data_IF_320371094466
#
_entry.id   IF_320371094466
#
_cell.length_a   1.000
_cell.length_b   1.000
_cell.length_c   1.000
_cell.angle_alpha   90.00
_cell.angle_beta   90.00
_cell.angle_gamma   90.00
#
_symmetry.space_group_name_H-M   'P 1'
#
loop_
_entity.id
_entity.type
_entity.pdbx_description
1 polymer ?
#
# COMPACT_ATOMS: atom_id res chain seq x y z
N UNK A 1 26.56 -20.93 29.91
CA UNK A 1 25.78 -22.02 30.69
C UNK A 1 24.56 -23.00 29.76
N UNK A 2 25.38 -23.53 29.15
CA UNK A 2 24.47 -24.83 28.00
C UNK A 2 23.59 -25.20 28.81
N UNK A 3 22.24 -25.63 27.82
CA UNK A 3 21.32 -26.55 27.80
C UNK A 3 20.52 -27.13 26.44
N UNK A 4 20.84 -28.33 26.23
CA UNK A 4 20.62 -29.08 25.25
C UNK A 4 19.39 -29.49 24.82
N UNK A 5 19.58 -29.63 23.52
CA UNK A 5 18.00 -30.09 22.94
C UNK A 5 17.63 -31.89 23.01
N UNK A 6 16.55 -32.35 23.77
CA UNK A 6 16.26 -33.24 23.59
C UNK A 6 15.20 -33.90 21.87
N UNK A 7 15.85 -34.94 21.59
CA UNK A 7 15.41 -35.26 20.43
C UNK A 7 14.60 -36.81 20.51
N UNK A 8 12.98 -36.74 20.18
CA UNK A 8 12.86 -38.50 20.58
C UNK A 8 11.82 -38.56 19.27
N UNK A 9 11.36 -39.87 18.73
CA UNK A 9 11.56 -40.35 17.69
C UNK A 9 10.25 -40.60 16.95
N UNK A 10 10.05 -40.96 15.70
CA UNK A 10 8.96 -41.56 15.10
C UNK A 10 9.05 -43.18 15.26
N UNK A 11 7.19 -43.74 15.66
CA UNK A 11 7.14 -45.00 15.36
C UNK A 11 5.89 -45.48 14.27
N UNK A 12 5.85 -45.63 13.04
CA UNK A 12 4.72 -45.93 12.50
C UNK A 12 3.99 -47.45 12.80
N UNK A 13 2.73 -47.55 12.71
CA UNK A 13 2.49 -48.85 13.00
C UNK A 13 1.13 -49.04 11.68
N UNK A 14 1.33 -49.86 10.57
CA UNK A 14 0.49 -49.95 9.57
C UNK A 14 -0.31 -51.17 9.88
N UNK A 15 -1.89 -51.20 10.25
CA UNK A 15 -2.24 -52.30 9.29
C UNK A 15 -3.54 -52.45 9.01
N UNK A 16 -3.67 -53.24 8.06
CA UNK A 16 -4.48 -53.72 7.05
C UNK A 16 -5.57 -54.67 7.02
N UNK A 17 -7.38 -54.40 7.09
CA UNK A 17 -7.79 -55.29 6.74
C UNK A 17 -8.94 -54.91 5.85
N UNK A 18 -8.73 -55.63 4.45
CA UNK A 18 -9.95 -55.90 3.86
C UNK A 18 -11.56 -56.44 4.43
N UNK A 19 -12.48 -56.22 4.53
CA UNK A 19 -13.98 -56.27 3.87
C UNK A 19 -14.65 -55.56 3.08
N UNK A 20 -14.88 -56.00 1.91
CA UNK A 20 -15.93 -55.27 0.76
C UNK A 20 -17.21 -55.55 1.45
N UNK A 21 -18.25 -54.68 0.98
CA UNK A 21 -19.54 -54.71 1.09
C UNK A 21 -20.32 -53.78 -0.68
N UNK A 22 -20.71 -54.37 -1.07
CA UNK A 22 -21.91 -53.60 -2.34
C UNK A 22 -22.21 -52.71 -2.63
N UNK A 23 -21.99 -51.46 -3.78
CA UNK A 23 -22.80 -50.72 -4.06
C UNK A 23 -24.46 -50.69 -3.81
N UNK A 24 -24.67 -49.74 -3.78
CA UNK A 24 -26.18 -49.21 -4.04
C UNK A 24 -25.77 -48.12 -4.96
N UNK A 25 -25.91 -47.90 -6.08
CA UNK A 25 -25.56 -46.57 -7.08
C UNK A 25 -27.19 -45.76 -6.64
N UNK A 26 -26.87 -44.76 -5.99
CA UNK A 26 -27.93 -43.03 -5.49
C UNK A 26 -27.04 -42.39 -6.99
N UNK A 27 -27.83 -41.66 -7.76
CA UNK A 27 -27.40 -40.57 -8.06
C UNK A 27 -27.46 -39.56 -7.53
N UNK A 28 -25.93 -39.03 -7.06
CA UNK A 28 -25.69 -37.87 -6.56
C UNK A 28 -25.76 -36.75 -7.94
N UNK A 29 -26.60 -35.46 -7.71
CA UNK A 29 -26.81 -35.04 -8.81
C UNK A 29 -25.55 -33.87 -8.42
N UNK A 30 -24.41 -33.27 -9.46
CA UNK A 30 -23.85 -32.68 -9.30
C UNK A 30 -24.28 -31.24 -8.82
N UNK A 31 -24.24 -30.81 -7.66
CA UNK A 31 -24.48 -29.14 -7.69
C UNK A 31 -23.53 -27.83 -8.56
N UNK A 32 -23.95 -27.48 -9.55
CA UNK A 32 -23.19 -26.59 -10.10
C UNK A 32 -22.27 -25.67 -9.27
N UNK A 33 -20.98 -25.90 -9.26
CA UNK A 33 -19.84 -24.96 -8.38
C UNK A 33 -20.37 -23.48 -9.13
N UNK A 34 -20.82 -23.49 -10.33
CA UNK A 34 -21.15 -22.10 -11.23
C UNK A 34 -22.01 -20.90 -9.94
N UNK A 35 -22.93 -21.32 -9.31
CA UNK A 35 -24.04 -20.47 -8.76
C UNK A 35 -23.49 -19.90 -7.59
N UNK A 36 -22.22 -20.34 -6.75
CA UNK A 36 -21.16 -19.52 -5.70
C UNK A 36 -20.86 -18.16 -6.52
N UNK A 37 -19.97 -18.11 -7.73
CA UNK A 37 -19.10 -17.62 -8.04
C UNK A 37 -20.08 -15.98 -8.71
N UNK A 38 -21.52 -16.59 -9.37
CA UNK A 38 -22.01 -15.61 -10.00
C UNK A 38 -22.86 -14.80 -8.80
N UNK A 39 -23.23 -15.63 -7.83
CA UNK A 39 -23.85 -14.37 -6.66
C UNK A 39 -22.56 -13.33 -5.84
N UNK A 40 -21.33 -13.50 -5.64
CA UNK A 40 -20.54 -12.93 -5.28
C UNK A 40 -20.53 -11.81 -5.97
N UNK A 41 -20.36 -12.30 -7.77
CA UNK A 41 -19.98 -11.22 -8.65
C UNK A 41 -21.17 -9.95 -8.98
N UNK A 42 -22.49 -10.35 -8.60
CA UNK A 42 -23.79 -10.48 -8.58
C UNK A 42 -23.56 -8.86 -7.38
N UNK A 43 -23.36 -9.37 -6.64
CA UNK A 43 -22.95 -8.61 -4.88
C UNK A 43 -22.06 -7.63 -5.38
N UNK A 44 -21.35 -8.16 -6.02
CA UNK A 44 -19.65 -6.93 -6.17
C UNK A 44 -19.91 -5.97 -7.21
N UNK A 45 -20.71 -6.17 -8.05
CA UNK A 45 -21.67 -5.19 -8.73
C UNK A 45 -22.23 -4.63 -8.85
N UNK A 46 -23.56 -5.17 -7.76
CA UNK A 46 -24.61 -4.22 -7.11
C UNK A 46 -24.02 -3.32 -6.11
N UNK A 47 -22.69 -3.72 -5.70
CA UNK A 47 -21.93 -2.63 -4.85
C UNK A 47 -21.15 -1.66 -5.39
N UNK A 48 -20.53 -1.41 -6.48
CA UNK A 48 -19.85 -1.00 -7.53
C UNK A 48 -21.17 0.39 -8.27
N UNK A 49 -22.23 0.06 -8.44
CA UNK A 49 -23.09 0.90 -8.80
C UNK A 49 -23.05 2.16 -8.32
N UNK A 50 -23.39 2.25 -6.57
CA UNK A 50 -23.38 2.86 -6.16
C UNK A 50 -21.64 3.73 -5.22
N UNK A 51 -20.33 3.30 -6.22
CA UNK A 51 -19.79 4.42 -5.41
C UNK A 51 -18.73 5.30 -6.51
N UNK A 52 -18.95 6.43 -6.31
CA UNK A 52 -17.49 7.11 -7.30
C UNK A 52 -18.24 7.20 -8.56
N UNK A 53 -18.63 6.69 -9.32
CA UNK A 53 -18.36 6.63 -10.91
C UNK A 53 -17.35 6.21 -11.38
N UNK A 54 -17.10 5.46 -10.54
CA UNK A 54 -16.19 4.18 -11.23
C UNK A 54 -16.63 3.23 -11.12
N UNK A 55 -16.38 1.92 -12.45
CA UNK A 55 -17.42 0.35 -12.23
C UNK A 55 -16.09 0.03 -11.83
N UNK A 56 -15.31 -0.61 -10.71
CA UNK A 56 -14.41 -1.41 -9.66
C UNK A 56 -14.89 -3.09 -10.34
N UNK A 57 -15.78 -3.30 -11.17
CA UNK A 57 -16.40 -5.15 -11.35
C UNK A 57 -15.92 -5.10 -12.85
N UNK A 58 -15.58 -3.82 -13.59
CA UNK A 58 -15.52 -3.82 -15.21
C UNK A 58 -13.85 -3.07 -15.80
N UNK A 59 -13.73 -2.02 -14.68
CA UNK A 59 -12.67 -1.00 -15.06
C UNK A 59 -11.37 -1.48 -14.00
N UNK A 60 -10.23 -1.37 -14.05
CA UNK A 60 -8.77 -1.60 -13.71
C UNK A 60 -8.36 -0.25 -12.98
N UNK A 61 -8.33 -0.34 -11.86
CA UNK A 61 -7.44 0.77 -11.41
C UNK A 61 -6.33 0.81 -12.12
N UNK A 62 -5.38 2.01 -12.28
CA UNK A 62 -4.22 2.70 -12.48
C UNK A 62 -3.89 4.00 -11.86
N UNK A 63 -2.87 3.55 -11.21
CA UNK A 63 -2.90 4.79 -10.28
C UNK A 63 -1.33 4.90 -9.63
N UNK A 64 -1.06 6.27 -9.11
CA UNK A 64 -0.36 5.89 -8.36
C UNK A 64 -0.18 7.01 -7.14
N UNK A 65 1.11 6.60 -5.81
CA UNK A 65 0.62 7.26 -4.82
C UNK A 65 1.64 8.27 -4.93
N UNK A 66 0.80 9.60 -4.35
CA UNK A 66 1.43 10.70 -3.87
C UNK A 66 2.07 10.95 -2.61
N UNK A 67 3.42 9.98 -2.63
CA UNK A 67 4.14 9.69 -1.65
C UNK A 67 5.44 10.93 -1.04
N UNK A 68 5.48 10.67 -0.05
CA UNK A 68 6.29 12.25 0.35
C UNK A 68 6.12 13.49 0.63
N UNK A 69 4.94 13.80 0.45
CA UNK A 69 4.41 15.32 0.40
C UNK A 69 3.82 15.39 1.41
N UNK A 70 2.03 15.07 2.02
CA UNK A 70 1.87 15.38 3.39
C UNK A 70 2.10 14.38 4.53
N UNK A 71 2.64 13.23 4.20
CA UNK A 71 3.37 12.42 4.94
C UNK A 71 4.79 12.32 4.42
N UNK A 72 5.24 12.76 5.13
CA UNK A 72 7.19 13.27 4.52
C UNK A 72 8.18 12.44 4.98
N UNK A 73 8.97 11.71 3.51
CA UNK A 73 9.68 10.85 3.57
C UNK A 73 11.00 10.97 3.14
N UNK A 74 12.44 10.63 4.15
CA UNK A 74 13.71 11.53 4.01
C UNK A 74 14.20 10.68 2.47
N UNK A 75 13.59 9.56 2.41
CA UNK A 75 14.12 8.90 0.84
C UNK A 75 13.51 9.40 -0.15
N UNK A 76 12.29 9.79 -0.22
CA UNK A 76 11.46 10.54 -1.20
C UNK A 76 12.16 12.38 -1.39
N UNK A 77 12.10 12.91 -0.39
CA UNK A 77 12.24 14.29 -0.51
C UNK A 77 13.47 14.57 0.80
N UNK A 78 14.45 13.95 0.21
CA UNK A 78 15.99 14.22 1.21
C UNK A 78 15.72 15.56 1.37
N UNK A 79 15.78 16.53 0.47
CA UNK A 79 15.86 17.92 0.67
C UNK A 79 15.17 18.83 1.52
N UNK A 80 13.46 18.07 2.33
CA UNK A 80 13.64 18.46 3.66
C UNK A 80 14.33 18.06 4.74
N UNK A 81 14.91 16.98 4.71
CA UNK A 81 15.62 16.39 5.91
C UNK A 81 17.39 16.87 5.92
N UNK A 82 17.83 17.73 5.01
CA UNK A 82 19.05 18.25 4.68
C UNK A 82 19.11 19.05 6.32
N UNK A 83 19.83 18.83 6.95
CA UNK A 83 20.37 19.63 8.15
C UNK A 83 21.61 18.76 8.67
N UNK A 84 22.41 19.83 9.28
CA UNK A 84 23.59 18.93 10.08
C UNK A 84 23.09 18.44 11.43
N UNK A 85 22.07 17.76 11.60
CA UNK A 85 21.67 17.22 12.88
C UNK A 85 21.51 15.62 12.69
N UNK A 86 22.07 14.84 12.78
CA UNK A 86 21.92 13.25 12.59
C UNK A 86 20.68 12.72 13.15
N UNK A 87 20.42 13.16 14.58
CA UNK A 87 19.04 12.83 15.51
C UNK A 87 17.53 12.95 14.71
N UNK A 88 17.59 13.82 13.39
CA UNK A 88 16.44 14.05 12.35
C UNK A 88 16.71 12.78 11.41
N UNK A 89 15.35 12.23 11.68
CA UNK A 89 15.45 10.95 10.80
C UNK A 89 13.94 10.56 10.52
N UNK A 90 13.17 11.22 11.01
CA UNK A 90 11.73 11.01 10.40
C UNK A 90 10.95 12.39 10.54
N UNK A 91 9.76 12.53 9.92
CA UNK A 91 8.75 14.01 10.42
C UNK A 91 8.83 14.12 12.11
N UNK A 92 8.58 12.86 12.94
CA UNK A 92 8.41 13.66 14.07
C UNK A 92 9.66 14.29 15.16
N UNK A 93 11.29 13.57 14.19
CA UNK A 93 12.17 13.93 14.97
C UNK A 93 12.42 15.24 14.01
N UNK A 94 12.21 15.82 13.15
CA UNK A 94 12.01 17.27 12.35
C UNK A 94 11.70 18.00 12.81
N UNK A 95 10.22 17.87 13.22
CA UNK A 95 9.62 18.32 13.70
C UNK A 95 10.05 18.75 15.21
N UNK A 96 10.48 17.83 16.52
CA UNK A 96 10.51 18.05 17.69
C UNK A 96 12.06 18.73 18.03
N UNK A 97 12.88 18.46 16.95
CA UNK A 97 14.38 19.20 16.52
C UNK A 97 14.31 20.70 16.52
N UNK A 98 13.60 20.88 15.38
CA UNK A 98 13.61 22.21 14.79
C UNK A 98 12.96 22.96 15.12
N UNK A 99 11.89 22.60 15.73
CA UNK A 99 10.85 23.11 16.78
C UNK A 99 9.45 23.67 15.73
N UNK A 100 8.43 24.05 15.85
CA UNK A 100 7.15 24.43 15.35
C UNK A 100 7.53 25.52 14.44
N UNK A 101 8.24 26.29 14.46
CA UNK A 101 9.02 28.10 13.59
C UNK A 101 9.30 27.11 12.47
N UNK A 102 10.47 26.68 12.43
CA UNK A 102 11.68 26.29 11.78
C UNK A 102 10.94 24.99 10.84
N UNK A 103 10.41 24.20 11.60
CA UNK A 103 9.96 22.50 10.71
C UNK A 103 8.68 22.93 9.93
N UNK A 104 7.66 24.25 10.77
CA UNK A 104 6.65 24.57 9.79
C UNK A 104 6.70 25.53 8.64
N UNK A 105 8.26 26.24 8.82
CA UNK A 105 8.35 27.10 7.70
C UNK A 105 9.06 25.90 6.41
N UNK A 106 9.77 24.82 7.03
CA UNK A 106 10.05 24.02 5.89
C UNK A 106 8.99 23.22 5.07
N UNK A 107 8.50 22.32 5.99
CA UNK A 107 7.44 21.87 5.87
C UNK A 107 6.32 22.54 4.48
N UNK A 108 5.69 23.98 5.57
CA UNK A 108 4.73 24.34 4.06
C UNK A 108 5.74 24.65 2.79
N UNK A 109 7.19 25.54 2.43
CA UNK A 109 7.73 25.16 1.49
C UNK A 109 7.37 24.10 0.58
N UNK A 110 7.57 23.20 1.35
CA UNK A 110 7.26 21.60 1.00
C UNK A 110 6.16 21.44 0.19
N UNK A 111 4.90 21.67 1.06
CA UNK A 111 3.89 21.31 0.67
C UNK A 111 3.62 21.91 -0.63
N UNK A 112 3.80 23.51 -0.71
CA UNK A 112 3.57 24.43 -1.40
C UNK A 112 4.39 24.50 -2.76
N UNK A 113 5.54 23.23 -2.92
CA UNK A 113 5.98 23.28 -4.12
C UNK A 113 5.97 21.91 -4.22
N UNK A 114 6.32 20.74 -4.01
CA UNK A 114 6.71 19.47 -4.13
C UNK A 114 5.64 18.86 -5.13
N UNK A 115 4.16 18.90 -4.68
CA UNK A 115 2.83 18.52 -5.53
C UNK A 115 2.05 19.69 -6.11
N UNK A 116 1.80 20.27 -7.16
CA UNK A 116 1.21 20.95 -8.29
C UNK A 116 0.07 20.79 -8.75
N UNK A 117 -1.14 21.86 -9.09
CA UNK A 117 -1.81 21.06 -10.00
C UNK A 117 -1.72 20.50 -11.46
N UNK A 118 -0.92 20.95 -12.08
CA UNK A 118 0.20 20.56 -12.94
C UNK A 118 0.51 19.32 -12.96
N UNK A 119 0.99 18.65 -11.76
CA UNK A 119 1.04 17.35 -11.46
C UNK A 119 0.07 16.16 -11.88
N UNK A 120 -1.08 16.66 -11.58
CA UNK A 120 -2.55 15.84 -11.42
C UNK A 120 -2.80 16.01 -12.63
N UNK A 121 -2.44 17.01 -13.66
CA UNK A 121 -2.92 16.40 -15.04
C UNK A 121 -1.85 15.83 -15.63
N UNK A 122 -0.73 15.61 -15.47
CA UNK A 122 0.31 14.99 -15.95
C UNK A 122 0.61 13.01 -15.38
N UNK A 123 -0.26 13.14 -14.28
CA UNK A 123 -0.49 12.04 -14.22
C UNK A 123 -1.71 11.28 -14.69
N UNK A 124 -3.37 12.47 -15.22
CA UNK A 124 -3.78 12.02 -16.14
C UNK A 124 -3.27 11.92 -17.67
N UNK A 125 -2.40 12.37 -18.26
CA UNK A 125 -2.16 12.75 -19.39
C UNK A 125 -0.97 10.95 -19.60
N UNK A 126 -0.26 10.72 -18.44
CA UNK A 126 0.31 9.32 -18.13
C UNK A 126 -0.68 8.13 -18.58
N UNK A 127 -2.31 8.35 -19.04
CA UNK A 127 -2.97 7.06 -19.08
C UNK A 127 -3.81 6.56 -17.64
N UNK A 128 -3.26 7.40 -16.30
CA UNK A 128 -3.59 6.85 -14.86
C UNK A 128 -5.17 7.18 -14.45
N UNK A 129 -5.73 7.05 -13.73
CA UNK A 129 -7.17 7.00 -13.43
C UNK A 129 -7.67 7.06 -12.21
N UNK A 130 -6.51 6.71 -11.28
CA UNK A 130 -6.51 7.43 -9.83
C UNK A 130 -5.18 7.59 -9.00
N UNK A 131 -5.58 8.09 -7.83
CA UNK A 131 -4.24 8.50 -7.00
C UNK A 131 -4.29 8.19 -5.52
N UNK A 132 -3.73 7.66 -5.12
CA UNK A 132 -3.74 7.72 -3.40
C UNK A 132 -3.05 8.67 -2.77
N UNK A 133 -3.31 8.98 -1.69
CA UNK A 133 -2.85 10.32 -1.21
C UNK A 133 -2.69 10.18 0.45
N UNK A 134 -1.65 9.77 0.80
CA UNK A 134 -1.00 9.47 2.35
C UNK A 134 -1.19 10.88 3.20
N UNK A 135 -1.89 11.14 4.37
CA UNK A 135 -2.28 11.85 5.74
C UNK A 135 -1.83 11.25 6.57
N UNK A 136 -1.30 11.79 7.51
CA UNK A 136 -1.07 11.82 8.50
C UNK A 136 -2.26 11.73 9.48
N UNK A 137 -2.53 10.86 11.13
CA UNK A 137 -3.49 11.84 11.76
C UNK A 137 -3.45 12.71 12.63
N UNK A 138 -2.06 13.14 12.56
CA UNK A 138 -1.11 14.46 12.98
C UNK A 138 -1.83 16.18 12.35
N UNK A 139 -2.50 15.47 11.19
CA UNK A 139 -2.70 16.37 10.49
C UNK A 139 -4.31 17.06 11.23
N UNK A 140 -4.91 16.53 12.15
CA UNK A 140 -5.71 16.01 13.05
C UNK A 140 -5.73 16.56 14.02
N UNK A 141 -5.08 15.98 14.86
CA UNK A 141 -5.05 15.52 16.18
C UNK A 141 -2.95 15.31 16.83
N UNK A 142 -2.86 16.51 17.62
CA UNK A 142 -1.27 16.05 18.19
C UNK A 142 -1.53 16.29 19.81
N UNK A 143 -2.89 16.14 20.13
CA UNK A 143 -3.36 16.19 21.95
C UNK A 143 -2.30 15.18 22.56
N UNK A 144 -1.77 14.39 21.82
CA UNK A 144 -0.95 13.53 22.86
C UNK A 144 0.48 14.15 23.49
N UNK A 145 0.46 15.44 22.48
CA UNK A 145 2.07 16.16 23.17
C UNK A 145 2.83 15.96 22.11
N UNK A 146 2.69 15.63 20.61
CA UNK A 146 3.61 15.16 19.70
C UNK A 146 3.82 16.31 18.59
N UNK A 147 4.95 16.44 18.52
CA UNK A 147 5.90 17.88 18.23
C UNK A 147 5.28 18.23 16.73
N UNK A 148 4.79 17.30 15.57
CA UNK A 148 4.02 17.29 14.55
C UNK A 148 3.50 18.81 14.29
N UNK A 149 3.92 19.39 13.30
CA UNK A 149 3.22 20.79 12.39
C UNK A 149 2.00 20.14 12.17
N UNK A 150 1.22 20.81 12.13
CA UNK A 150 -0.46 20.72 11.10
C UNK A 150 -0.47 21.62 10.14
N UNK A 151 -1.42 21.46 8.94
CA UNK A 151 -1.95 22.10 7.91
C UNK A 151 -2.06 21.60 6.89
N UNK A 152 -1.60 20.11 6.77
CA UNK A 152 -1.54 19.12 5.87
C UNK A 152 -3.10 18.83 5.25
N UNK A 153 -4.33 19.10 6.42
CA UNK A 153 -5.65 19.38 5.76
C UNK A 153 -6.15 20.10 4.40
N UNK A 154 -5.40 21.30 4.74
CA UNK A 154 -5.62 21.87 3.47
C UNK A 154 -5.34 21.70 2.27
N UNK A 155 -3.98 21.19 2.10
CA UNK A 155 -3.53 21.17 0.70
C UNK A 155 -3.92 19.17 0.54
N UNK A 156 -4.44 18.57 1.34
CA UNK A 156 -5.68 17.77 0.64
C UNK A 156 -6.93 18.04 -0.07
N UNK A 157 -7.39 18.71 0.73
CA UNK A 157 -8.53 19.23 0.19
C UNK A 157 -8.12 20.05 -1.37
N UNK A 158 -6.81 20.93 -1.84
CA UNK A 158 -6.67 21.16 -2.95
C UNK A 158 -6.27 20.14 -3.92
N UNK A 159 -5.46 18.62 -3.35
CA UNK A 159 -5.36 17.96 -4.04
C UNK A 159 -6.74 17.32 -4.69
N UNK A 160 -7.37 16.81 -4.05
CA UNK A 160 -9.07 16.91 -4.33
C UNK A 160 -9.76 17.64 -5.44
N UNK A 161 -9.26 18.67 -5.20
CA UNK A 161 -10.01 20.05 -6.41
C UNK A 161 -8.95 19.69 -7.70
N UNK A 162 -7.90 19.50 -7.62
CA UNK A 162 -6.90 19.17 -8.99
C UNK A 162 -7.46 18.03 -9.53
N UNK A 163 -7.33 17.09 -8.57
CA UNK A 163 -7.99 15.37 -9.14
C UNK A 163 -9.31 15.80 -9.69
N UNK A 164 -10.13 16.36 -9.39
CA UNK A 164 -11.39 16.47 -10.07
C UNK A 164 -11.34 17.77 -11.23
N UNK A 165 -10.35 18.33 -11.49
CA UNK A 165 -10.05 19.05 -12.45
C UNK A 165 -9.40 18.22 -13.53
N UNK A 166 -8.68 17.08 -13.30
CA UNK A 166 -7.84 16.38 -13.99
C UNK A 166 -9.10 15.07 -14.10
N UNK A 167 -9.69 14.75 -13.76
CA UNK A 167 -10.45 13.93 -14.00
C UNK A 167 -9.73 12.37 -13.24
N UNK A 168 -9.66 12.65 -12.31
CA UNK A 168 -8.62 11.49 -11.63
C UNK A 168 -9.46 11.20 -10.56
N UNK A 169 -9.67 9.67 -9.84
CA UNK A 169 -10.58 9.72 -8.44
C UNK A 169 -8.93 9.43 -7.47
N UNK A 170 -9.54 9.90 -6.38
CA UNK A 170 -8.64 9.80 -5.28
C UNK A 170 -9.17 8.89 -4.34
N UNK A 171 -8.22 8.03 -3.64
CA UNK A 171 -8.19 7.28 -2.60
C UNK A 171 -7.62 8.15 -1.23
N UNK A 172 -7.68 8.04 -0.17
CA UNK A 172 -7.33 9.05 0.69
C UNK A 172 -6.83 7.57 1.69
N UNK A 173 -5.55 7.78 1.97
CA UNK A 173 -4.64 6.94 3.47
C UNK A 173 -4.71 7.37 4.30
N UNK A 174 -5.12 7.07 5.30
CA UNK A 174 -4.49 7.39 6.90
C UNK A 174 -3.40 6.87 6.78
N UNK A 175 -2.30 6.87 6.66
CA UNK A 175 -0.64 7.11 6.01
C UNK A 175 0.11 6.63 7.74
N UNK A 176 -0.41 7.19 8.88
CA UNK A 176 0.25 7.11 10.20
C UNK A 176 -0.53 7.01 11.09
N UNK A 177 -0.79 6.66 12.73
CA UNK A 177 -1.73 6.29 13.81
C UNK A 177 -0.76 6.50 14.87
N UNK A 178 -1.27 7.19 15.96
CA UNK A 178 -0.82 7.84 17.17
C UNK A 178 0.23 6.44 17.39
N UNK A 179 1.68 6.51 18.05
CA UNK A 179 2.43 6.08 18.56
C UNK A 179 3.40 4.93 17.57
N UNK A 180 2.68 5.09 16.30
CA UNK A 180 3.28 4.61 14.97
C UNK A 180 3.04 2.99 15.16
N UNK A 181 2.36 2.62 13.94
CA UNK A 181 1.59 1.16 13.83
C UNK A 181 2.48 0.48 13.26
N UNK A 182 3.27 0.45 12.38
CA UNK A 182 4.55 -0.11 12.23
C UNK A 182 5.64 -0.17 12.25
N UNK A 183 6.25 1.07 13.12
CA UNK A 183 7.42 1.55 13.59
C UNK A 183 8.62 1.48 12.12
N UNK A 184 8.18 2.45 11.10
CA UNK A 184 8.91 2.73 10.02
C UNK A 184 8.71 4.32 10.28
N UNK A 185 9.34 4.73 9.30
CA UNK A 185 9.61 6.45 9.22
C UNK A 185 8.17 6.64 8.47
N UNK A 186 7.91 6.25 7.47
CA UNK A 186 6.51 6.07 6.88
C UNK A 186 5.23 6.40 7.73
N UNK A 187 5.27 5.97 8.66
CA UNK A 187 4.01 6.40 9.51
C UNK A 187 4.68 7.94 10.52
N UNK A 188 5.22 8.24 9.94
CA UNK A 188 5.66 9.82 10.81
C UNK A 188 7.05 9.66 11.58
N UNK A 189 6.72 8.67 12.60
CA UNK A 189 7.66 8.34 13.12
C UNK A 189 8.30 7.16 13.25
N UNK A 190 9.75 6.78 13.32
CA UNK A 190 10.16 5.28 13.06
C UNK A 190 11.10 4.96 14.51
N UNK A 191 10.53 3.59 14.95
CA UNK A 191 11.14 2.82 16.13
C UNK A 191 10.19 2.07 16.63
N UNK A 192 9.69 2.31 17.68
CA UNK A 192 8.92 1.33 18.11
C UNK A 192 7.34 1.51 17.91
N UNK A 193 7.10 -0.34 17.95
CA UNK A 193 5.19 -0.41 17.48
C UNK A 193 4.53 0.38 18.62
N UNK A 194 4.20 1.10 18.81
CA UNK A 194 3.09 1.55 19.91
C UNK A 194 1.92 1.43 19.99
N UNK A 195 1.62 1.85 18.40
CA UNK A 195 -0.35 2.12 17.98
C UNK A 195 -0.86 1.16 19.16
N UNK A 196 -0.47 -0.03 19.15
CA UNK A 196 -1.70 -1.23 19.57
C UNK A 196 -1.32 -1.02 21.18
N UNK A 197 -0.33 -0.79 21.57
CA UNK A 197 -0.25 -0.91 23.27
C UNK A 197 -0.99 0.25 24.31
N UNK A 198 -1.40 1.71 23.19
CA UNK A 198 -2.30 2.15 24.14
C UNK A 198 -3.61 1.84 23.43
N UNK A 199 -4.91 2.04 23.85
CA UNK A 199 -6.16 1.90 23.76
C UNK A 199 -6.70 3.55 23.17
N UNK A 200 -5.61 4.92 23.53
CA UNK A 200 -6.51 5.99 23.67
C UNK A 200 -5.45 6.24 22.36
N UNK A 201 -4.50 5.49 21.39
CA UNK A 201 -3.59 5.68 20.19
C UNK A 201 -5.02 4.71 19.49
N UNK A 202 -5.84 3.70 19.04
CA UNK A 202 -6.48 3.27 18.17
C UNK A 202 -7.70 4.42 18.57
N UNK A 203 -8.20 4.90 19.34
CA UNK A 203 -8.84 5.90 19.11
C UNK A 203 -9.13 7.24 18.71
N UNK A 204 -7.61 7.91 19.11
CA UNK A 204 -6.99 8.44 17.99
C UNK A 204 -7.32 8.77 16.41
N UNK A 205 -6.66 7.21 16.69
CA UNK A 205 -6.79 6.76 14.57
C UNK A 205 -8.59 6.63 14.14
N UNK A 206 -9.14 6.30 15.21
CA UNK A 206 -10.82 6.18 14.79
C UNK A 206 -11.41 7.66 14.29
N UNK A 207 -10.84 8.87 15.27
CA UNK A 207 -11.16 10.16 15.35
C UNK A 207 -10.79 10.65 14.23
N UNK A 208 -9.09 10.19 13.65
CA UNK A 208 -9.30 10.99 12.55
C UNK A 208 -9.50 10.46 11.24
N UNK A 209 -9.72 9.44 11.31
CA UNK A 209 -10.51 8.91 10.03
C UNK A 209 -12.55 8.87 10.08
N UNK A 210 -12.84 9.24 11.30
CA UNK A 210 -13.86 10.04 11.41
C UNK A 210 -14.05 11.51 10.98
N UNK A 211 -12.89 12.47 11.07
CA UNK A 211 -12.96 13.59 10.61
C UNK A 211 -12.86 13.62 9.00
N UNK A 212 -12.22 12.71 8.74
CA UNK A 212 -12.50 12.46 7.20
C UNK A 212 -13.31 12.06 6.31
N UNK A 213 -13.85 10.77 7.22
CA UNK A 213 -15.52 10.40 6.55
C UNK A 213 -16.20 11.55 6.93
N UNK A 214 -16.26 12.67 7.81
CA UNK A 214 -17.47 13.11 7.86
C UNK A 214 -16.85 14.53 6.47
N UNK A 215 -16.10 14.25 6.16
CA UNK A 215 -15.61 15.57 5.21
C UNK A 215 -15.91 15.25 4.01
N UNK A 216 -15.62 14.04 3.84
CA UNK A 216 -15.49 13.16 2.24
C UNK A 216 -16.73 12.69 1.53
N UNK A 217 -17.36 12.45 2.51
CA UNK A 217 -18.91 11.84 2.12
C UNK A 217 -19.64 12.89 1.99
N UNK A 218 -19.72 14.34 1.74
CA UNK A 218 -20.59 15.74 1.56
C UNK A 218 -20.59 15.40 0.05
N UNK A 219 -21.80 15.93 -0.72
CA UNK A 219 -21.81 15.44 -1.99
C UNK A 219 -20.86 15.76 -3.13
N UNK A 220 -20.41 16.89 -2.75
CA UNK A 220 -19.46 17.68 -3.70
C UNK A 220 -17.97 16.91 -3.84
N UNK A 221 -18.24 15.47 -2.88
CA UNK A 221 -17.01 15.19 -3.16
C UNK A 221 -17.18 13.38 -4.22
N UNK A 222 -18.33 13.18 -4.17
CA UNK A 222 -19.17 11.61 -4.60
C UNK A 222 -18.76 11.27 -5.77
N UNK A 223 -17.84 12.37 -7.16
CA UNK A 223 -17.33 11.87 -7.59
C UNK A 223 -15.80 11.43 -8.19
N UNK A 224 -15.13 12.07 -7.21
CA UNK A 224 -13.98 12.49 -6.58
C UNK A 224 -13.26 11.11 -6.14
N UNK A 225 -13.25 11.56 -4.44
CA UNK A 225 -13.60 10.58 -3.95
C UNK A 225 -14.19 9.23 -3.66
N UNK A 226 -13.21 8.54 -4.04
CA UNK A 226 -13.87 7.36 -4.12
C UNK A 226 -13.74 6.36 -2.89
N UNK A 227 -12.84 6.52 -1.73
CA UNK A 227 -12.76 5.65 -0.27
C UNK A 227 -11.37 6.18 0.55
N UNK A 228 -11.54 5.33 1.58
CA UNK A 228 -10.64 5.98 2.54
C UNK A 228 -9.94 4.77 3.34
N UNK A 229 -8.87 4.57 3.49
CA UNK A 229 -7.81 3.14 3.78
C UNK A 229 -8.01 3.75 5.34
N UNK A 230 -8.21 2.77 5.72
CA UNK A 230 -8.63 2.90 7.60
C UNK A 230 -6.87 3.10 8.46
N UNK A 231 -5.92 2.82 8.07
CA UNK A 231 -4.45 2.43 8.37
C UNK A 231 -3.62 2.10 7.21
N UNK A 232 -2.72 2.66 6.87
CA UNK A 232 -1.69 2.61 5.86
C UNK A 232 -1.01 1.01 7.24
N UNK A 233 -0.48 -0.08 6.39
CA UNK A 233 0.61 -1.05 6.58
C UNK A 233 0.28 -1.29 8.47
N UNK A 234 -0.50 -1.54 9.20
CA UNK A 234 -0.55 -1.92 10.20
C UNK A 234 0.22 -3.36 10.38
N UNK A 235 1.54 -3.15 11.42
CA UNK A 235 2.20 -4.58 11.88
C UNK A 235 1.51 -5.81 12.43
N UNK A 236 0.96 -6.49 11.77
CA UNK A 236 0.42 -7.86 12.15
C UNK A 236 1.06 -8.82 12.34
N UNK A 237 2.39 -8.48 11.88
CA UNK A 237 3.90 -9.43 12.19
C UNK A 237 4.43 -9.54 13.02
N UNK A 238 3.76 -8.81 14.12
CA UNK A 238 4.06 -8.01 15.42
C UNK A 238 4.20 -8.66 16.82
N UNK A 239 2.61 -9.21 16.71
CA UNK A 239 1.78 -10.36 17.58
C UNK A 239 0.26 -10.78 17.46
N UNK A 240 -0.22 -11.40 18.09
CA UNK A 240 -1.51 -12.03 17.87
C UNK A 240 -2.01 -10.66 18.42
N UNK A 241 -1.64 -10.03 19.61
CA UNK A 241 -2.40 -8.75 20.42
C UNK A 241 -3.09 -7.70 18.84
N UNK A 242 -1.57 -7.37 17.98
CA UNK A 242 -1.60 -6.22 17.09
C UNK A 242 -2.89 -6.77 16.61
N UNK A 243 -2.66 -8.05 15.66
CA UNK A 243 -3.98 -8.55 14.84
C UNK A 243 -4.57 -8.84 15.27
N UNK A 244 -5.34 -8.75 16.87
CA UNK A 244 -6.92 -8.64 17.13
C UNK A 244 -7.29 -6.97 17.17
N UNK A 245 -6.23 -6.23 17.56
CA UNK A 245 -6.51 -4.83 17.37
C UNK A 245 -7.03 -4.58 16.21
N UNK A 246 -5.99 -4.86 15.09
CA UNK A 246 -6.34 -4.47 13.70
C UNK A 246 -7.76 -4.87 13.44
N UNK A 247 -8.11 -6.16 13.83
CA UNK A 247 -9.55 -6.67 13.31
C UNK A 247 -10.41 -5.99 14.19
N UNK A 248 -11.03 -5.65 15.23
CA UNK A 248 -11.37 -4.75 15.87
C UNK A 248 -11.41 -3.46 14.85
N UNK A 249 -10.36 -2.95 15.42
CA UNK A 249 -10.39 -1.83 14.35
C UNK A 249 -11.00 -1.47 13.29
N UNK A 250 -10.53 -2.35 12.41
CA UNK A 250 -11.76 -2.37 11.00
C UNK A 250 -13.01 -2.26 10.73
N UNK A 251 -13.56 -3.33 12.32
CA UNK A 251 -15.15 -3.27 12.51
C UNK A 251 -15.38 -2.14 12.44
N UNK A 252 -14.90 -1.30 13.50
CA UNK A 252 -15.41 -0.19 14.00
C UNK A 252 -15.22 0.68 12.47
N UNK A 253 -14.45 0.78 12.42
CA UNK A 253 -13.72 1.51 10.77
C UNK A 253 -14.55 1.57 10.09
N UNK A 254 -15.57 0.27 9.76
CA UNK A 254 -16.74 -0.05 8.93
C UNK A 254 -17.58 1.00 9.20
N UNK A 255 -18.33 0.40 10.81
CA UNK A 255 -19.31 1.55 11.50
C UNK A 255 -19.07 2.72 11.23
N UNK A 256 -17.90 3.51 11.37
CA UNK A 256 -17.55 4.72 11.28
C UNK A 256 -17.77 5.20 9.78
N UNK A 257 -17.08 4.43 8.66
CA UNK A 257 -17.43 5.10 7.41
C UNK A 257 -18.89 4.25 7.37
N UNK A 258 -19.47 3.86 7.52
CA UNK A 258 -20.79 3.56 6.87
C UNK A 258 -22.24 4.94 7.97
N UNK A 259 -21.88 4.96 8.96
CA UNK A 259 -22.69 5.59 9.51
C UNK A 259 -22.50 7.05 10.45
N UNK A 260 -21.04 7.41 10.20
CA UNK A 260 -21.07 8.55 10.49
C UNK A 260 -21.74 9.79 9.28
N UNK A 261 -22.10 9.61 8.37
CA UNK A 261 -22.83 10.59 7.32
C UNK A 261 -24.11 9.77 6.79
N UNK A 262 -24.55 9.18 7.55
CA UNK A 262 -25.65 8.12 7.08
C UNK A 262 -25.83 6.88 6.68
N UNK A 263 -26.91 6.49 6.20
CA UNK A 263 -26.91 4.94 5.71
C UNK A 263 -26.33 4.53 4.01
N UNK A 264 -26.00 5.76 3.45
CA UNK A 264 -25.35 5.97 2.30
C UNK A 264 -24.48 6.54 1.59
N UNK A 265 -23.32 6.29 1.99
CA UNK A 265 -22.26 7.12 1.75
C UNK A 265 -21.70 6.67 0.50
N UNK A 266 -21.03 7.11 -0.34
CA UNK A 266 -20.61 6.69 -1.62
C UNK A 266 -18.84 5.87 -1.16
N UNK A 267 -18.52 6.48 0.24
CA UNK A 267 -17.00 5.98 -0.06
C UNK A 267 -16.82 4.31 0.53
N UNK A 268 -15.47 4.00 -0.28
CA UNK A 268 -15.39 2.55 0.42
C UNK A 268 -14.35 2.72 1.28
N UNK A 269 -14.95 1.74 2.12
CA UNK A 269 -13.66 1.45 2.99
C UNK A 269 -12.44 0.56 2.52
N UNK A 270 -11.24 1.08 2.47
CA UNK A 270 -9.99 0.11 2.06
C UNK A 270 -9.51 -0.28 3.59
N UNK A 271 -9.14 -1.72 4.05
CA UNK A 271 -8.45 -2.18 4.57
C UNK A 271 -7.04 -2.65 4.41
N UNK A 272 -6.03 -2.57 4.59
CA UNK A 272 -4.51 -3.07 4.45
C UNK A 272 -4.49 -4.46 4.85
N UNK A 273 -3.97 -5.52 4.77
CA UNK A 273 -3.32 -7.05 4.91
C UNK A 273 -2.34 -7.30 5.72
N UNK A 274 -2.27 -6.03 6.65
CA UNK A 274 -0.98 -6.57 7.40
C UNK A 274 0.05 -6.95 7.29
N UNK A 275 0.67 -7.33 6.71
CA UNK A 275 1.14 -7.84 6.03
C UNK A 275 0.84 -9.61 6.42
N UNK A 276 -0.24 -10.02 6.03
CA UNK A 276 -0.92 -11.35 6.66
C UNK A 276 -1.58 -11.65 5.14
N UNK A 277 -1.36 -13.32 5.26
CA UNK A 277 -2.06 -13.88 3.77
C UNK A 277 -3.32 -12.88 3.03
N UNK A 278 -3.68 -12.33 2.33
CA UNK A 278 -5.08 -12.13 2.02
C UNK A 278 -6.18 -13.12 2.43
N UNK A 279 -5.93 -14.27 2.63
CA UNK A 279 -7.26 -14.93 3.07
C UNK A 279 -7.69 -14.62 4.18
N UNK A 280 -6.80 -14.42 5.01
CA UNK A 280 -7.11 -13.81 6.60
C UNK A 280 -8.15 -13.17 6.53
N UNK A 281 -8.29 -12.53 5.47
CA UNK A 281 -9.10 -11.11 5.19
C UNK A 281 -10.40 -11.44 4.72
N UNK A 282 -10.69 -12.43 3.86
CA UNK A 282 -11.38 -12.48 2.60
C UNK A 282 -12.67 -12.58 2.72
N UNK A 283 -13.49 -13.20 4.19
CA UNK A 283 -14.12 -13.35 5.05
C UNK A 283 -14.53 -12.68 6.42
N UNK A 284 -13.96 -11.51 6.00
CA UNK A 284 -14.07 -10.62 7.33
C UNK A 284 -15.50 -9.46 7.34
N UNK A 285 -15.37 -9.17 5.94
CA UNK A 285 -16.61 -8.46 5.64
C UNK A 285 -17.35 -8.94 4.62
N UNK A 286 -18.26 -10.22 4.05
CA UNK A 286 -19.11 -10.78 3.85
C UNK A 286 -20.11 -10.29 3.42
N UNK A 287 -20.39 -9.72 1.97
CA UNK A 287 -21.75 -9.82 1.32
C UNK A 287 -22.62 -10.73 1.45
N UNK A 288 -24.08 -10.09 1.55
CA UNK A 288 -24.64 -8.95 2.10
C UNK A 288 -24.45 -8.19 2.90
N UNK A 289 -24.42 -8.07 3.76
CA UNK A 289 -24.19 -8.02 5.21
C UNK A 289 -23.13 -6.61 5.06
N UNK A 290 -22.01 -7.29 4.39
CA UNK A 290 -21.12 -5.62 4.28
C UNK A 290 -20.56 -5.26 2.86
N UNK A 291 -20.91 -3.75 2.43
CA UNK A 291 -20.56 -3.89 1.29
C UNK A 291 -20.11 -2.21 1.09
N UNK A 292 -19.27 -2.15 0.16
CA UNK A 292 -18.31 -0.81 0.04
C UNK A 292 -16.72 -1.40 0.86
N UNK A 293 -16.35 -2.42 0.81
CA UNK A 293 -15.01 -2.62 1.26
C UNK A 293 -14.13 -3.44 0.67
N UNK A 294 -13.50 -2.74 0.16
CA UNK A 294 -11.56 -3.40 -0.22
C UNK A 294 -10.76 -3.16 0.77
N UNK A 295 -10.24 -4.26 -0.04
CA UNK A 295 -8.60 -4.97 0.51
C UNK A 295 -7.53 -4.50 0.15
N UNK A 296 -6.55 -4.02 0.70
CA UNK A 296 -5.28 -3.74 -0.50
C UNK A 296 -3.67 -4.40 0.28
N UNK A 297 -3.33 -4.84 -0.87
CA UNK A 297 -1.73 -5.17 -0.22
C UNK A 297 -1.03 -4.84 -0.59
N UNK A 298 0.66 -4.64 -0.34
CA UNK A 298 1.89 -4.35 -0.68
C UNK A 298 2.31 -5.34 -1.17
N UNK A 299 3.32 -4.75 -2.77
CA UNK A 299 4.57 -5.74 -2.95
C UNK A 299 5.39 -5.49 -3.21
N UNK A 300 6.37 -6.04 -2.62
CA UNK A 300 7.78 -5.34 -2.31
C UNK A 300 8.68 -6.66 -2.38
N UNK A 301 9.60 -6.75 -3.44
CA UNK A 301 10.76 -7.74 -3.48
C UNK A 301 12.00 -7.16 -3.05
N UNK A 302 12.35 -6.04 -2.80
CA UNK A 302 13.58 -5.43 -2.30
C UNK A 302 14.06 -5.41 -0.96
N UNK A 303 12.91 -5.96 -0.17
CA UNK A 303 13.09 -5.55 1.32
C UNK A 303 13.56 -6.97 2.09
N UNK A 304 14.14 -7.90 1.42
CA UNK A 304 14.70 -8.85 2.03
C UNK A 304 15.81 -9.38 1.27
N UNK A 305 16.53 -10.00 1.92
CA UNK A 305 18.32 -10.74 1.23
C UNK A 305 17.66 -11.58 0.32
N UNK A 306 16.82 -12.02 0.45
CA UNK A 306 16.40 -13.00 -1.02
C UNK A 306 16.23 -12.10 -2.01
N UNK A 307 14.95 -11.79 -1.52
CA UNK A 307 15.00 -10.63 -3.20
C UNK A 307 15.90 -9.47 -3.42
N UNK A 308 16.75 -8.91 -2.95
CA UNK A 308 18.03 -8.25 -3.49
C UNK A 308 18.71 -9.24 -4.34
N UNK A 309 18.95 -11.29 -3.95
CA UNK A 309 19.11 -11.91 -4.94
C UNK A 309 18.47 -12.54 -6.13
N UNK A 310 17.55 -11.62 -5.94
CA UNK A 310 17.14 -12.42 -7.69
C UNK A 310 17.29 -11.81 -8.87
N UNK A 311 17.58 -13.00 -9.92
CA UNK A 311 17.43 -12.77 -11.10
C UNK A 311 16.31 -12.29 -11.59
N UNK A 312 16.61 -11.74 -12.98
CA UNK A 312 15.70 -11.39 -13.48
C UNK A 312 14.21 -12.13 -13.90
N UNK A 313 14.64 -13.83 -14.04
CA UNK A 313 13.41 -14.25 -14.08
C UNK A 313 12.78 -15.07 -12.76
N UNK A 314 13.52 -15.22 -11.92
CA UNK A 314 13.78 -15.25 -10.07
C UNK A 314 12.15 -14.26 -9.80
N UNK A 315 12.12 -12.93 -10.24
CA UNK A 315 11.71 -11.90 -9.92
C UNK A 315 10.54 -12.11 -10.43
N UNK A 316 10.48 -12.47 -12.07
CA UNK A 316 9.48 -12.08 -12.75
C UNK A 316 8.44 -13.60 -12.49
N UNK A 317 8.87 -14.62 -11.77
CA UNK A 317 8.38 -16.03 -11.67
C UNK A 317 7.91 -15.41 -10.38
N UNK A 318 8.55 -14.95 -9.31
CA UNK A 318 7.98 -14.20 -8.17
C UNK A 318 6.48 -13.36 -7.97
N UNK A 319 6.23 -12.90 -8.79
CA UNK A 319 5.23 -12.17 -9.37
C UNK A 319 4.34 -12.68 -9.66
N UNK A 320 4.23 -13.62 -10.57
CA UNK A 320 3.94 -14.82 -11.35
C UNK A 320 2.93 -15.23 -10.04
N UNK A 321 3.82 -15.82 -9.38
CA UNK A 321 3.31 -16.92 -8.27
C UNK A 321 2.28 -15.79 -7.36
N UNK A 322 1.71 -14.61 -7.48
CA UNK A 322 0.94 -13.84 -6.66
C UNK A 322 -0.71 -14.31 -7.25
N UNK A 323 -0.70 -14.65 -8.40
CA UNK A 323 -2.11 -14.50 -9.15
C UNK A 323 -3.20 -15.27 -8.59
N UNK A 324 -2.79 -16.08 -8.08
CA UNK A 324 -3.86 -17.13 -7.33
C UNK A 324 -4.38 -16.95 -6.01
N UNK A 325 -3.45 -16.18 -5.02
CA UNK A 325 -4.10 -15.33 -4.10
C UNK A 325 -4.63 -14.12 -4.48
N UNK A 326 -4.22 -13.63 -5.36
CA UNK A 326 -5.29 -12.14 -5.80
C UNK A 326 -6.54 -12.73 -6.07
N UNK A 327 -6.21 -13.37 -7.20
CA UNK A 327 -7.52 -14.08 -8.27
C UNK A 327 -8.88 -14.49 -6.79
N UNK A 328 -8.07 -15.81 -6.19
CA UNK A 328 -8.76 -15.80 -5.06
C UNK A 328 -9.25 -14.70 -3.89
N UNK A 329 -8.63 -13.82 -3.73
CA UNK A 329 -9.17 -12.63 -2.74
C UNK A 329 -10.11 -11.84 -3.45
N UNK A 330 -9.66 -11.67 -4.43
CA UNK A 330 -10.86 -10.75 -5.48
C UNK A 330 -12.31 -11.19 -5.98
N UNK A 331 -12.17 -12.88 -5.71
CA UNK A 331 -13.57 -13.47 -5.58
C UNK A 331 -14.80 -13.16 -4.40
N UNK A 332 -14.21 -12.58 -3.64
CA UNK A 332 -14.64 -12.29 -2.41
C UNK A 332 -14.91 -10.94 -1.64
N UNK A 333 -13.90 -10.07 -2.42
CA UNK A 333 -13.40 -8.50 -1.51
C UNK A 333 -13.21 -7.83 -2.88
N UNK A 334 -13.14 -6.89 -3.36
CA UNK A 334 -12.54 -5.91 -4.09
C UNK A 334 -10.75 -5.77 -3.59
N UNK A 335 -9.47 -6.69 -4.27
CA UNK A 335 -8.57 -6.60 -3.78
C UNK A 335 -7.42 -5.98 -5.13
N UNK A 336 -6.67 -4.86 -4.52
CA UNK A 336 -5.74 -4.56 -5.44
C UNK A 336 -4.57 -4.61 -4.53
N UNK A 337 -3.41 -3.78 -5.45
CA UNK A 337 -1.85 -3.54 -4.75
C UNK A 337 -1.44 -2.31 -4.65
N UNK A 338 -1.96 -1.31 -3.40
CA UNK A 338 -2.14 -0.27 -3.19
C UNK A 338 -0.81 0.08 -2.97
N UNK A 339 0.47 -0.08 -3.15
CA UNK A 339 1.83 0.10 -3.54
C UNK A 339 2.78 -1.41 -3.82
N UNK A 340 3.74 -0.52 -4.96
CA UNK A 340 4.80 -1.41 -5.50
C UNK A 340 5.59 -0.66 -6.10
N UNK A 341 6.83 -1.16 -6.66
CA UNK A 341 8.39 -0.63 -7.95
C UNK A 341 8.49 -1.61 -8.55
N UNK A 342 8.86 -0.80 -9.75
CA UNK A 342 9.62 -1.95 -10.34
C UNK A 342 11.21 -2.15 -10.42
N UNK A 343 11.85 -1.14 -9.08
CA UNK A 343 13.10 -0.89 -8.63
C UNK A 343 13.63 -2.49 -8.04
N UNK A 344 14.97 -2.99 -8.64
CA UNK A 344 14.97 -4.61 -8.53
C UNK A 344 15.94 -4.43 -7.08
N UNK A 345 15.72 -3.42 -6.52
CA UNK A 345 16.81 -3.19 -5.17
C UNK A 345 16.77 -2.09 -4.26
N UNK A 346 17.47 -2.49 -3.02
CA UNK A 346 16.84 -1.05 -2.10
C UNK A 346 17.51 -0.09 -1.90
N UNK A 347 18.87 0.16 -3.27
CA UNK A 347 19.76 0.89 -3.34
C UNK A 347 19.57 2.38 -3.21
N UNK A 348 17.92 2.98 -3.16
CA UNK A 348 17.47 4.31 -3.22
C UNK A 348 18.01 5.09 -2.23
N UNK A 349 18.76 6.03 -2.17
CA UNK A 349 19.66 6.46 -0.84
C UNK A 349 18.72 6.88 0.15
N UNK A 350 18.55 6.82 1.32
CA UNK A 350 17.88 6.75 2.79
C UNK A 350 16.57 5.45 3.10
N UNK A 351 16.18 4.93 2.16
CA UNK A 351 14.80 4.18 1.60
C UNK A 351 14.51 3.28 2.95
N UNK A 352 15.99 2.66 3.38
CA UNK A 352 15.77 2.17 4.46
C UNK A 352 15.81 2.78 5.91
N UNK A 353 15.46 4.20 5.98
CA UNK A 353 15.98 4.86 6.68
C UNK A 353 17.42 5.65 7.35
N UNK A 354 17.32 6.62 7.59
CA UNK A 354 18.53 7.22 7.99
C UNK A 354 19.60 6.74 8.30
N UNK A 355 20.61 6.43 8.04
CA UNK A 355 21.85 6.40 8.58
C UNK A 355 21.90 4.09 8.73
N UNK A 356 20.75 3.81 7.39
CA UNK A 356 20.97 2.53 7.63
C UNK A 356 21.22 1.77 6.21
N UNK A 357 21.44 2.13 5.73
CA UNK A 357 22.51 1.56 3.77
C UNK A 357 21.59 0.80 3.25
N UNK A 358 22.05 -0.21 2.73
CA UNK A 358 21.08 -0.73 1.53
C UNK A 358 21.77 -2.37 1.84
N UNK A 359 20.47 -3.24 1.65
CA UNK A 359 21.12 -5.05 1.93
C UNK A 359 21.59 -5.20 0.15
N UNK A 360 21.53 -4.83 -0.75
CA UNK A 360 22.04 -4.71 -2.11
C UNK A 360 23.42 -4.87 -1.83
N UNK A 361 24.22 -3.90 -1.39
CA UNK A 361 25.33 -3.56 -1.44
C UNK A 361 26.38 -3.69 0.14
N UNK A 362 25.19 -4.37 0.84
CA UNK A 362 26.01 -5.03 1.83
C UNK A 362 26.05 -3.79 3.18
N UNK A 363 25.36 -2.76 2.91
CA UNK A 363 25.82 -1.76 4.28
C UNK A 363 24.60 -1.45 4.87
N UNK A 364 23.62 -2.04 4.68
CA UNK A 364 22.49 -2.52 5.79
C UNK A 364 22.82 -3.31 6.61
N UNK A 365 22.84 -2.98 8.14
CA UNK A 365 23.19 -4.03 9.26
C UNK A 365 22.78 -5.57 9.17
N UNK A 366 23.91 -6.71 9.25
CA UNK A 366 24.00 -7.56 8.67
C UNK A 366 23.16 -8.33 7.76
N UNK A 367 23.44 -7.70 6.93
CA UNK A 367 23.78 -7.92 5.12
C UNK A 367 24.94 -8.58 4.38
N UNK A 368 24.51 -9.51 3.60
CA UNK A 368 25.68 -9.49 2.90
C UNK A 368 25.43 -8.82 1.65
N UNK A 369 26.69 -8.40 1.17
CA UNK A 369 27.03 -7.31 -0.20
C UNK A 369 26.45 -8.76 -1.27
N UNK A 370 25.37 -7.88 -2.39
CA UNK A 370 25.28 -8.48 -3.47
C UNK A 370 25.38 -8.31 -4.83
N UNK A 371 25.68 -6.80 -4.75
CA UNK A 371 26.67 -6.20 -5.89
C UNK A 371 26.66 -4.69 -5.53
N UNK A 372 26.80 -3.58 -6.70
CA UNK A 372 27.14 -2.35 -5.90
C UNK A 372 25.63 -1.27 -6.53
N UNK A 373 25.17 -0.58 -5.25
CA UNK A 373 24.25 0.42 -5.78
C UNK A 373 24.25 1.83 -6.80
N UNK A 374 25.78 1.71 -7.38
CA UNK A 374 26.26 2.42 -8.65
C UNK A 374 25.15 2.19 -10.22
N UNK A 375 24.63 3.21 -10.33
CA UNK A 375 23.90 3.21 -11.42
C UNK A 375 22.58 2.11 -11.21
N UNK A 376 22.08 2.05 -9.79
CA UNK A 376 21.02 1.48 -9.74
C UNK A 376 19.79 1.81 -9.03
N UNK A 377 20.68 3.34 -8.84
CA UNK A 377 19.10 4.34 -8.32
C UNK A 377 19.88 5.86 -8.76
N UNK A 378 19.14 6.55 -8.25
CA UNK A 378 19.70 8.65 -8.93
C UNK A 378 18.92 8.77 -9.80
N UNK A 379 19.64 9.05 -10.72
CA UNK A 379 18.88 9.62 -11.63
C UNK A 379 18.96 9.52 -13.25
N UNK A 380 17.79 9.49 -14.08
CA UNK A 380 17.53 8.33 -14.95
C UNK A 380 18.84 8.41 -16.09
N UNK A 381 19.40 9.57 -16.15
CA UNK A 381 20.43 10.02 -16.58
C UNK A 381 22.32 9.16 -16.56
N UNK A 382 22.03 8.74 -15.08
CA UNK A 382 22.88 7.40 -14.75
C UNK A 382 21.99 6.22 -15.01
N UNK A 383 21.51 5.76 -15.68
CA UNK A 383 20.77 4.43 -15.75
C UNK A 383 21.21 3.81 -16.59
N UNK A 384 21.63 2.85 -17.17
CA UNK A 384 22.02 1.95 -18.23
C UNK A 384 21.13 1.76 -19.09
N UNK A 385 20.74 1.27 -20.43
CA UNK A 385 19.95 0.78 -20.94
C UNK A 385 19.19 -0.46 -20.56
N UNK A 386 20.17 -1.32 -20.26
CA UNK A 386 19.96 -3.02 -20.10
C UNK A 386 18.76 -2.70 -18.32
N UNK A 387 19.52 -1.36 -17.79
CA UNK A 387 18.69 -1.47 -16.08
C UNK A 387 17.34 -1.10 -16.47
N UNK A 388 17.23 0.46 -17.69
CA UNK A 388 16.28 0.38 -18.14
C UNK A 388 14.89 -0.28 -18.45
N UNK A 389 15.39 -1.27 -19.20
CA UNK A 389 14.89 -2.38 -19.92
C UNK A 389 14.27 -3.65 -18.72
N UNK A 390 14.70 -3.72 -17.67
CA UNK A 390 14.75 -4.66 -16.22
C UNK A 390 13.64 -3.88 -15.68
N UNK A 391 13.77 -2.33 -15.11
CA UNK A 391 12.62 -2.13 -14.90
C UNK A 391 11.82 -2.00 -15.51
N UNK A 392 11.29 -1.46 -17.12
CA UNK A 392 10.43 -1.92 -17.90
C UNK A 392 9.43 -2.91 -18.24
N UNK A 393 10.47 -4.44 -17.72
CA UNK A 393 10.05 -5.28 -17.26
C UNK A 393 9.55 -5.65 -16.20
N UNK A 394 9.93 -5.29 -15.25
CA UNK A 394 9.37 -5.45 -13.85
C UNK A 394 8.16 -4.88 -13.66
N UNK A 395 7.71 -3.78 -14.07
CA UNK A 395 6.73 -3.00 -14.33
C UNK A 395 5.64 -3.90 -15.06
N UNK A 396 5.71 -4.08 -16.41
CA UNK A 396 4.94 -4.47 -17.08
C UNK A 396 4.29 -5.65 -16.71
N UNK A 397 5.05 -6.57 -16.16
CA UNK A 397 5.04 -8.00 -15.46
C UNK A 397 3.74 -7.27 -13.94
N UNK A 398 4.41 -6.76 -13.32
CA UNK A 398 3.72 -6.40 -11.96
C UNK A 398 2.26 -6.18 -12.35
N UNK A 399 2.21 -5.12 -12.94
CA UNK A 399 1.10 -4.59 -13.70
C UNK A 399 -0.25 -5.40 -14.34
N UNK A 400 0.24 -6.32 -15.23
CA UNK A 400 0.11 -7.50 -15.70
C UNK A 400 -0.91 -8.63 -14.62
N UNK A 401 0.17 -8.70 -13.50
CA UNK A 401 -0.39 -9.49 -12.42
C UNK A 401 -1.42 -9.03 -11.48
N UNK A 402 -1.04 -7.65 -11.02
CA UNK A 402 -1.95 -6.81 -10.51
C UNK A 402 -3.31 -6.58 -10.61
N UNK A 403 -3.61 -6.79 -12.53
CA UNK A 403 -5.04 -6.39 -13.11
C UNK A 403 -5.47 -7.79 -13.04
N UNK A 404 -5.47 -8.93 -12.42
CA UNK A 404 -6.22 -10.21 -11.88
C UNK A 404 -6.76 -10.01 -10.56
N UNK A 405 -6.30 -8.61 -9.83
CA UNK A 405 -7.54 -8.11 -8.57
C UNK A 405 -8.17 -6.68 -9.19
N UNK A 406 -8.10 -5.58 -8.49
CA UNK A 406 -9.14 -4.70 -9.30
C UNK A 406 -8.21 -3.53 -10.09
N UNK A 407 -7.23 -3.78 -9.89
CA UNK A 407 -5.84 -3.00 -10.43
C UNK A 407 -4.49 -2.43 -9.44
N UNK A 408 -4.05 -1.25 -9.35
CA UNK A 408 -2.54 -1.15 -8.56
C UNK A 408 -2.73 0.73 -7.99
N UNK A 409 -1.66 0.86 -7.29
CA UNK A 409 -0.72 1.56 -7.62
C UNK A 409 0.71 2.28 -7.77
N UNK A 410 1.04 2.50 -8.13
CA UNK A 410 2.94 2.32 -8.22
C UNK A 410 3.34 3.55 -6.91
N UNK A 411 4.09 3.39 -6.24
CA UNK A 411 5.13 3.87 -5.32
C UNK A 411 6.67 4.29 -5.58
N UNK A 412 6.32 5.69 -6.22
CA UNK A 412 5.62 6.66 -6.38
C UNK A 412 5.42 7.76 -7.07
N UNK A 413 4.71 8.36 -7.34
CA UNK A 413 4.52 9.55 -8.95
C UNK A 413 5.94 9.89 -8.69
N UNK A 414 6.76 10.34 -8.17
CA UNK A 414 7.99 11.31 -8.29
C UNK A 414 8.62 11.12 -6.89
N UNK A 415 9.84 10.97 -6.99
CA UNK A 415 11.04 11.31 -5.95
C UNK A 415 12.29 12.12 -6.34
N UNK A 416 12.57 12.51 -5.65
CA UNK A 416 13.98 13.99 -5.80
C UNK A 416 15.67 13.32 -6.09
N UNK A 417 15.56 11.87 -5.70
CA UNK A 417 16.33 11.07 -6.00
C UNK A 417 17.04 9.41 -5.98
N UNK A 418 15.64 9.51 -6.54
CA UNK A 418 14.82 7.73 -6.77
C UNK A 418 14.22 7.51 -8.08
N UNK A 419 14.86 8.15 -9.25
CA UNK A 419 13.62 7.95 -10.66
C UNK A 419 13.42 6.23 -10.88
N UNK A 420 14.25 5.05 -9.94
CA UNK A 420 14.04 4.07 -10.19
C UNK A 420 12.48 3.73 -9.63
N UNK A 421 12.22 4.38 -8.70
CA UNK A 421 11.23 4.42 -7.61
C UNK A 421 9.61 5.58 -8.39
N UNK A 422 10.36 6.42 -9.45
CA UNK A 422 9.10 7.77 -9.52
C UNK A 422 8.49 6.86 -11.03
N UNK A 423 7.28 7.13 -11.45
CA UNK A 423 6.26 6.72 -12.36
C UNK A 423 6.64 8.20 -13.01
N UNK A 424 7.11 8.87 -13.17
CA UNK A 424 7.11 10.11 -13.92
C UNK A 424 8.74 9.84 -14.43
N UNK A 425 9.47 9.80 -13.83
CA UNK A 425 10.92 9.38 -14.42
C UNK A 425 11.10 8.49 -15.51
N UNK A 426 10.07 7.12 -15.27
CA UNK A 426 10.07 5.73 -15.40
C UNK A 426 9.04 6.18 -17.23
N UNK A 427 8.05 7.10 -17.66
CA UNK A 427 7.48 7.39 -18.74
C UNK A 427 8.15 8.31 -18.94
N UNK A 428 9.25 9.49 -18.91
CA UNK A 428 10.08 10.12 -19.01
C UNK A 428 11.26 9.80 -19.79
N UNK A 429 11.92 8.61 -18.49
CA UNK A 429 12.83 7.86 -19.16
C UNK A 429 12.46 6.78 -20.15
N UNK A 430 11.72 6.67 -20.80
CA UNK A 430 10.46 5.45 -21.46
C UNK A 430 10.59 3.91 -21.24
N UNK A 431 10.77 3.78 -19.96
CA UNK A 431 10.56 2.03 -19.32
C UNK A 431 9.34 2.34 -18.83
N UNK A 432 8.37 2.88 -18.65
CA UNK A 432 6.61 2.88 -18.51
C UNK A 432 6.34 3.56 -19.78
N UNK A 433 5.58 2.61 -20.53
CA UNK A 433 4.65 3.13 -21.58
C UNK A 433 3.65 4.66 -21.47
N UNK A 434 3.47 5.28 -21.92
CA UNK A 434 2.39 6.23 -21.57
C UNK A 434 1.15 5.47 -22.31
N UNK A 435 0.73 4.70 -23.05
CA UNK A 435 -0.23 4.00 -23.52
C UNK A 435 0.32 2.23 -22.68
N UNK A 436 -0.71 2.36 -21.67
CA UNK A 436 -0.67 1.07 -20.31
C UNK A 436 -1.14 0.06 -21.21
N UNK A 437 -1.53 0.04 -22.09
CA UNK A 437 -2.21 -0.98 -22.49
C UNK A 437 -1.21 -1.65 -23.90
N UNK A 438 -0.29 -0.98 -24.25
CA UNK A 438 1.06 -1.21 -25.03
C UNK A 438 2.12 -2.14 -24.31
N UNK A 439 2.08 -3.70 -24.68
CA UNK A 439 3.12 -4.70 -23.71
C UNK A 439 4.59 -4.20 -24.39
N UNK A 440 5.70 -3.21 -24.65
CA UNK A 440 7.03 -3.19 -24.89
C UNK A 440 7.51 -4.29 -24.61
N UNK A 441 7.88 -5.15 -23.17
CA UNK A 441 8.69 -5.80 -23.46
C UNK A 441 7.79 -7.22 -23.35
N UNK A 442 6.80 -7.47 -23.48
CA UNK A 442 6.45 -8.98 -23.79
C UNK A 442 6.78 -10.00 -22.82
N UNK A 443 6.74 -9.68 -21.24
CA UNK A 443 7.06 -10.19 -20.56
C UNK A 443 5.40 -11.33 -19.90
N UNK A 444 5.79 -12.57 -19.58
CA UNK A 444 4.58 -13.22 -18.95
C UNK A 444 4.66 -13.86 -18.41
N UNK A 445 3.84 -14.65 -17.67
CA UNK A 445 3.56 -15.53 -16.41
C UNK A 445 3.43 -17.17 -17.35
#
# INVERSE_FOLDING_TARGET
>A
MHLELGSLPSKALLLTLCSGILISSSNAKSIPHHLSHDKTRVALREASSDHAGFDYATQKIRGVNIGGWLVTEPWITPSVYETNNPAIIDEFTLCQILGKKEAGRRLREHWDSFYTEADFHTIKSYGLNHVRIPIGYWAFDVSGGEPYVQGQFDYLLQAVGWSRNAGLKVLIDLHGGPGSQNGFDNSGKRGAIGWDEDQGNVERTKAALAKLTHEFSKPQYAQVVVGIQALNEPAGFKNEHMVNTIKDFYKDSYDIVRHTSGPQTHLLLNIHDAFLPLSTWANTFPPPQHHGVSLDTHIYTVFTPEGNKMTEQERIHEYCKKIPDIQASQSKIWTWVGEFTPAPTDCAPLLNGIGRGSRYDGSFEGSTRVGSCESKTGLTSEFSEEYKESLGKFFEIQTKVYEHGSGWFMWTFKAEKADDWSYEAGVKGGWIPKNLDHKKYGVSC
#
